data_IF_130115978828
#
_entry.id   IF_130115978828
#
_cell.length_a   1.000
_cell.length_b   1.000
_cell.length_c   1.000
_cell.angle_alpha   90.00
_cell.angle_beta   90.00
_cell.angle_gamma   90.00
#
_symmetry.space_group_name_H-M   'P 1'
#
loop_
_entity.id
_entity.type
_entity.pdbx_description
1 polymer ?
#
# COMPACT_ATOMS: atom_id res chain seq x y z
N UNK A 1 -1.82 -5.65 21.21
CA UNK A 1 -1.53 -5.18 20.75
C UNK A 1 -1.57 -4.42 19.69
N UNK A 2 -0.35 -3.53 19.42
CA UNK A 2 0.05 -2.95 18.36
C UNK A 2 0.21 -3.89 17.29
N UNK A 3 1.28 -4.45 17.41
CA UNK A 3 1.81 -5.61 16.31
C UNK A 3 0.74 -6.55 15.81
N UNK A 4 -0.42 -6.69 16.56
CA UNK A 4 -1.22 -7.20 15.39
C UNK A 4 -2.27 -6.75 15.22
N UNK A 5 -2.54 -5.20 15.21
CA UNK A 5 -3.03 -4.10 14.28
C UNK A 5 -2.32 -4.23 13.40
N UNK A 6 -1.38 -3.57 13.16
CA UNK A 6 0.02 -3.64 12.22
C UNK A 6 -0.30 -4.61 11.80
N UNK A 7 -0.19 -5.74 11.62
CA UNK A 7 -0.37 -7.34 10.65
C UNK A 7 -1.07 -7.34 9.88
N UNK A 8 -2.66 -6.91 10.98
CA UNK A 8 -4.22 -6.85 10.51
C UNK A 8 -3.70 -5.94 9.38
N UNK A 9 -3.16 -4.43 9.37
CA UNK A 9 -3.49 -3.44 8.03
C UNK A 9 -2.86 -3.80 7.46
N UNK A 10 -1.62 -4.55 7.56
CA UNK A 10 -0.83 -4.64 6.06
C UNK A 10 -1.47 -5.85 5.51
N UNK A 11 -2.26 -6.67 5.94
CA UNK A 11 -3.15 -7.61 5.51
C UNK A 11 -3.93 -7.03 4.58
N UNK A 12 -4.53 -6.01 5.35
CA UNK A 12 -5.84 -5.94 4.55
C UNK A 12 -5.44 -4.61 3.19
N UNK A 13 -4.24 -3.90 3.57
CA UNK A 13 -3.79 -3.43 2.40
C UNK A 13 -3.18 -4.33 1.15
N UNK A 14 -2.99 -5.41 1.60
CA UNK A 14 -2.09 -6.71 0.20
C UNK A 14 -3.42 -7.03 -0.34
N UNK A 15 -4.95 -7.34 1.13
CA UNK A 15 -5.90 -8.09 -0.53
C UNK A 15 -6.57 -6.40 -0.86
N UNK A 16 -6.62 -5.58 -0.57
CA UNK A 16 -7.29 -4.57 -1.43
C UNK A 16 -6.75 -4.57 -2.55
N UNK A 17 -5.07 -4.14 -2.64
CA UNK A 17 -4.36 -4.30 -3.85
C UNK A 17 -4.59 -5.29 -4.82
N UNK A 18 -4.06 -6.83 -3.82
CA UNK A 18 -4.75 -8.07 -4.93
C UNK A 18 -6.13 -7.71 -5.50
N UNK A 19 -7.38 -7.32 -4.93
CA UNK A 19 -8.64 -7.23 -5.69
C UNK A 19 -8.25 -6.46 -6.65
N UNK A 20 -7.80 -5.02 -6.28
CA UNK A 20 -7.74 -3.83 -7.84
C UNK A 20 -7.18 -4.42 -8.73
N UNK A 21 -6.05 -5.01 -8.39
CA UNK A 21 -5.09 -5.82 -9.95
C UNK A 21 -6.17 -6.95 -10.42
N UNK A 22 -7.06 -7.47 -10.07
CA UNK A 22 -7.87 -8.70 -10.47
C UNK A 22 -8.76 -8.52 -11.05
N UNK A 23 -9.10 -7.01 -11.00
CA UNK A 23 -10.07 -6.01 -11.39
C UNK A 23 -9.49 -5.40 -12.83
N UNK A 24 -8.56 -5.61 -12.60
CA UNK A 24 -7.57 -4.78 -13.69
C UNK A 24 -7.06 -3.83 -14.26
N UNK A 25 -6.92 -3.33 -12.68
CA UNK A 25 -6.39 -1.93 -12.67
C UNK A 25 -4.58 -1.78 -12.48
N UNK A 26 -4.18 -0.93 -12.63
CA UNK A 26 -2.29 -0.70 -12.82
C UNK A 26 -2.32 -0.05 -11.83
N UNK A 27 -1.68 -1.37 -11.12
CA UNK A 27 -1.07 -0.59 -9.58
C UNK A 27 0.00 0.49 -9.60
N UNK A 28 0.31 0.33 -10.88
CA UNK A 28 1.77 1.43 -10.49
C UNK A 28 1.06 2.82 -10.13
N UNK A 29 -0.40 3.02 -11.16
CA UNK A 29 -0.91 4.01 -11.30
C UNK A 29 -2.08 4.50 -9.87
N UNK A 30 -2.11 3.18 -9.60
CA UNK A 30 -3.50 2.89 -8.09
C UNK A 30 -2.45 3.76 -6.93
N UNK A 31 -1.03 2.92 -7.08
CA UNK A 31 0.23 3.63 -6.14
C UNK A 31 0.31 5.08 -6.13
N UNK A 32 0.13 5.33 -7.10
CA UNK A 32 0.63 6.68 -7.47
C UNK A 32 -0.01 7.73 -6.97
N UNK A 33 -1.19 7.70 -7.56
CA UNK A 33 -2.48 8.20 -7.03
C UNK A 33 -2.62 8.11 -5.42
N UNK A 34 -2.74 7.35 -4.89
CA UNK A 34 -2.36 7.02 -3.21
C UNK A 34 -1.75 7.47 -2.91
N UNK A 35 -0.71 7.82 -3.28
CA UNK A 35 0.72 8.47 -2.64
C UNK A 35 0.29 10.03 -3.08
N UNK A 36 -0.11 10.42 -3.85
CA UNK A 36 -0.46 11.89 -4.08
C UNK A 36 -1.28 12.82 -3.31
N UNK A 37 -2.60 11.41 -3.18
CA UNK A 37 -3.40 12.28 -1.72
C UNK A 37 -2.97 11.70 -0.46
N UNK A 38 -2.12 11.35 -0.16
CA UNK A 38 -1.88 11.57 0.61
C UNK A 38 -0.96 12.59 0.92
N UNK A 39 -0.14 12.79 0.36
CA UNK A 39 0.96 14.32 0.44
C UNK A 39 -0.11 15.49 0.12
N UNK A 40 -1.18 15.38 -0.60
CA UNK A 40 -1.86 16.37 -0.75
C UNK A 40 -2.40 17.01 0.77
N UNK A 41 -2.96 16.08 1.66
CA UNK A 41 -3.92 16.01 2.34
C UNK A 41 -3.10 16.67 3.94
N UNK A 42 -3.51 17.85 4.11
CA UNK A 42 -2.95 18.62 5.04
C UNK A 42 -3.11 18.32 6.55
N UNK A 43 -3.87 16.91 6.22
CA UNK A 43 -4.27 16.51 7.67
C UNK A 43 -3.24 15.59 8.05
N UNK A 44 -2.83 15.33 7.04
CA UNK A 44 -1.64 13.55 7.56
C UNK A 44 -0.64 14.61 8.10
N UNK A 45 0.64 14.08 8.92
CA UNK A 45 1.47 14.40 9.70
C UNK A 45 2.65 13.85 8.52
N UNK A 46 3.49 15.04 8.44
CA UNK A 46 4.54 14.06 6.94
C UNK A 46 5.45 12.85 7.37
N UNK A 47 5.99 12.61 8.67
CA UNK A 47 6.26 11.36 9.03
C UNK A 47 5.38 10.14 8.90
N UNK A 48 3.95 10.51 8.97
CA UNK A 48 3.01 9.20 8.84
C UNK A 48 3.29 9.05 7.42
N UNK A 49 3.15 10.20 6.77
CA UNK A 49 2.44 9.86 5.59
C UNK A 49 3.92 9.55 4.72
N UNK A 50 5.04 9.75 5.18
CA UNK A 50 6.66 8.95 4.46
C UNK A 50 6.75 7.26 4.71
N UNK A 51 6.12 6.72 6.25
CA UNK A 51 5.67 5.38 6.33
C UNK A 51 4.98 5.06 5.77
N UNK A 52 3.58 5.93 5.45
CA UNK A 52 2.98 5.20 4.72
C UNK A 52 2.84 4.83 3.46
N UNK A 53 3.99 5.69 2.58
CA UNK A 53 4.59 6.03 1.30
C UNK A 53 5.08 4.57 1.16
N UNK A 54 5.95 4.54 2.08
CA UNK A 54 6.67 2.87 2.17
C UNK A 54 5.92 1.38 2.59
N UNK A 55 5.04 1.38 3.16
CA UNK A 55 3.93 0.76 3.41
C UNK A 55 3.21 0.24 2.01
N UNK A 56 2.77 1.59 1.27
CA UNK A 56 2.25 1.03 0.08
C UNK A 56 3.14 0.51 -1.26
N UNK A 57 4.38 1.26 -0.65
CA UNK A 57 5.48 0.30 -1.87
C UNK A 57 5.89 -1.16 -1.74
N UNK A 58 6.02 -1.12 -0.55
CA UNK A 58 6.21 -2.79 0.11
C UNK A 58 4.69 -3.91 -0.63
N UNK A 59 3.99 -3.16 -0.35
CA UNK A 59 2.98 -4.21 -0.29
C UNK A 59 2.85 -4.23 -1.73
N UNK A 60 2.81 -2.88 -2.83
CA UNK A 60 2.41 -3.03 -4.39
C UNK A 60 3.80 -4.19 -4.95
N UNK A 61 5.22 -4.17 -4.39
CA UNK A 61 6.28 -5.01 -5.04
C UNK A 61 5.51 -6.35 -4.52
N UNK A 62 5.06 -6.47 -3.45
CA UNK A 62 4.45 -8.16 -2.90
C UNK A 62 3.52 -8.76 -3.95
N UNK A 63 2.73 -7.48 -4.31
CA UNK A 63 1.49 -8.01 -4.91
C UNK A 63 2.28 -8.10 -6.85
N UNK A 64 2.89 -7.79 -6.94
CA UNK A 64 3.62 -7.23 -8.66
C UNK A 64 4.39 -8.59 -8.66
N UNK A 65 5.21 -8.95 -7.79
CA UNK A 65 6.25 -10.01 -8.03
C UNK A 65 5.90 -11.50 -6.90
N UNK A 66 4.86 -12.00 -6.62
CA UNK A 66 4.50 -12.87 -5.81
C UNK A 66 5.64 -14.36 -5.93
N UNK A 67 5.99 -14.32 -7.01
CA UNK A 67 6.33 -15.33 -7.26
C UNK A 67 7.99 -15.58 -7.23
N UNK A 68 8.53 -13.94 -7.58
CA UNK A 68 9.81 -13.97 -7.67
C UNK A 68 11.04 -14.87 -6.53
N UNK A 69 10.09 -15.19 -5.46
CA UNK A 69 11.41 -15.55 -4.76
C UNK A 69 11.77 -17.06 -4.67
N UNK A 70 10.74 -17.80 -5.48
CA UNK A 70 11.10 -18.96 -6.30
C UNK A 70 12.25 -19.38 -6.77
#
# INVERSE_FOLDING_TARGET
MSENKEKSLRMALKAVLVAAQEQGMDLDALRETAIESMLNDILYDSDDVAHAVIAIEVAADAVASPSSMV
#
